data_IF_313159559115
#
_entry.id   IF_313159559115
#
_cell.length_a   1.000
_cell.length_b   1.000
_cell.length_c   1.000
_cell.angle_alpha   90.00
_cell.angle_beta   90.00
_cell.angle_gamma   90.00
#
_symmetry.space_group_name_H-M   'P 1'
#
loop_
_entity.id
_entity.type
_entity.pdbx_description
1 polymer ?
#
# COMPACT_ATOMS: atom_id res chain seq x y z
N UNK A 1 14.89 22.26 8.30
CA UNK A 1 15.89 20.84 8.84
C UNK A 1 15.74 19.81 7.68
N UNK A 2 17.43 19.89 7.13
CA UNK A 2 17.49 19.42 5.48
C UNK A 2 16.79 17.80 5.57
N UNK A 3 17.24 17.39 6.89
CA UNK A 3 16.40 15.94 6.86
C UNK A 3 15.32 15.62 6.39
N UNK A 4 14.16 16.29 7.00
CA UNK A 4 13.03 16.22 6.72
C UNK A 4 12.64 16.73 5.39
N UNK A 5 12.88 18.02 4.79
CA UNK A 5 13.24 18.13 3.44
C UNK A 5 13.59 16.96 2.55
N UNK A 6 14.72 16.27 2.60
CA UNK A 6 15.27 15.04 1.96
C UNK A 6 14.06 13.65 2.00
N UNK A 7 13.65 13.73 3.22
CA UNK A 7 12.39 12.46 3.25
C UNK A 7 11.12 13.14 2.29
N UNK A 8 10.77 14.52 2.57
CA UNK A 8 9.63 14.84 1.74
C UNK A 8 9.81 14.94 0.24
N UNK A 9 10.82 15.49 -0.10
CA UNK A 9 11.47 14.91 -1.83
C UNK A 9 11.47 13.77 -2.05
N UNK A 10 11.94 12.73 -1.46
CA UNK A 10 11.78 11.63 -1.65
C UNK A 10 10.44 10.82 -1.82
N UNK A 11 9.82 11.42 -1.01
CA UNK A 11 8.28 11.11 -1.01
C UNK A 11 7.52 11.59 -2.38
N UNK A 12 7.46 12.57 -2.39
CA UNK A 12 7.17 13.34 -3.04
C UNK A 12 7.90 12.85 -5.17
N UNK A 13 8.81 12.48 -4.87
CA UNK A 13 9.75 11.77 -6.36
C UNK A 13 8.35 10.43 -6.22
N UNK A 14 8.91 10.03 -5.34
CA UNK A 14 8.23 8.46 -5.16
C UNK A 14 7.09 8.34 -5.67
N UNK A 15 6.11 8.72 -5.27
CA UNK A 15 4.11 9.31 -5.47
C UNK A 15 4.43 9.46 -6.62
N UNK A 16 4.91 10.62 -7.66
CA UNK A 16 4.95 10.61 -8.62
C UNK A 16 5.33 9.82 -9.96
N UNK A 17 6.68 8.91 -9.44
CA UNK A 17 6.82 7.95 -10.47
C UNK A 17 5.82 6.65 -10.47
N UNK A 18 4.83 6.92 -9.15
CA UNK A 18 4.07 5.74 -8.86
C UNK A 18 2.76 5.99 -9.92
N UNK A 19 2.19 7.47 -9.59
CA UNK A 19 1.08 7.46 -11.00
C UNK A 19 1.59 8.01 -12.11
N UNK A 20 2.73 8.38 -12.73
CA UNK A 20 2.90 8.03 -13.78
C UNK A 20 3.27 6.88 -14.55
N UNK A 21 3.64 6.41 -13.66
CA UNK A 21 3.54 4.49 -14.41
C UNK A 21 5.33 4.18 -14.80
N UNK A 22 6.02 5.26 -13.82
CA UNK A 22 7.56 5.09 -14.22
C UNK A 22 8.15 4.27 -13.18
N UNK A 23 7.63 3.54 -11.67
CA UNK A 23 7.96 2.71 -11.17
C UNK A 23 6.78 1.59 -11.23
N UNK A 24 7.28 0.69 -11.54
CA UNK A 24 6.74 -0.37 -12.13
C UNK A 24 6.46 -1.58 -11.11
N UNK A 25 5.87 -2.93 -11.56
CA UNK A 25 5.54 -4.29 -10.65
C UNK A 25 6.65 -4.76 -11.47
N UNK A 26 7.08 -6.46 -10.80
CA UNK A 26 7.68 -6.89 -11.06
C UNK A 26 8.18 -7.54 -12.58
N UNK A 27 6.64 -7.42 -13.13
CA UNK A 27 6.39 -8.04 -14.69
C UNK A 27 6.59 -6.20 -15.46
N UNK A 28 6.88 -5.65 -15.02
CA UNK A 28 7.13 -4.18 -15.81
C UNK A 28 5.62 -3.58 -16.04
N UNK A 29 4.90 -3.96 -15.70
CA UNK A 29 3.13 -3.48 -15.29
C UNK A 29 3.61 -2.00 -14.63
N UNK A 30 2.24 -1.01 -15.08
CA UNK A 30 2.11 -0.07 -13.74
C UNK A 30 1.14 -0.62 -12.95
N UNK A 31 1.60 -0.07 -11.73
CA UNK A 31 1.13 -0.30 -10.42
C UNK A 31 -0.11 0.45 -10.05
N UNK A 32 -1.12 -0.02 -10.22
CA UNK A 32 -2.51 0.55 -10.02
C UNK A 32 -3.51 0.54 -8.43
N UNK A 33 -3.35 -0.68 -8.28
CA UNK A 33 -3.81 -0.68 -6.83
C UNK A 33 -2.71 -0.47 -5.61
N UNK A 34 -2.92 0.38 -4.54
CA UNK A 34 -2.26 0.46 -3.25
C UNK A 34 -3.02 0.28 -2.09
N UNK A 35 -2.13 -0.73 -1.35
CA UNK A 35 -2.65 -1.74 -0.11
C UNK A 35 -2.34 -0.63 0.99
N UNK A 36 -2.80 -0.60 1.89
CA UNK A 36 -1.86 0.03 3.17
C UNK A 36 -2.01 -0.94 4.45
N UNK A 37 -1.34 -1.71 4.78
CA UNK A 37 -1.22 -2.45 5.98
C UNK A 37 -0.72 -2.03 7.20
N UNK A 38 -1.95 -1.67 7.85
CA UNK A 38 -1.40 -0.80 9.22
C UNK A 38 -2.56 -0.97 10.25
N UNK A 39 -2.10 -0.50 11.71
CA UNK A 39 -3.46 -0.51 12.64
C UNK A 39 -3.55 0.60 13.77
N UNK A 40 -5.22 0.90 14.02
CA UNK A 40 -4.45 2.53 14.64
C UNK A 40 -4.24 3.46 13.60
N UNK A 41 -3.83 4.53 14.29
CA UNK A 41 -3.22 5.56 13.25
C UNK A 41 -2.63 5.60 12.58
N UNK A 42 -1.75 4.07 12.02
CA UNK A 42 -1.27 3.66 10.58
C UNK A 42 -2.41 3.52 9.45
N UNK A 43 -3.54 3.20 10.02
CA UNK A 43 -5.20 2.85 9.26
C UNK A 43 -5.50 4.11 9.50
N UNK A 44 -6.54 4.38 10.49
CA UNK A 44 -7.36 5.62 10.50
C UNK A 44 -7.07 6.68 9.67
N UNK A 45 -5.70 7.52 9.90
CA UNK A 45 -5.05 8.32 9.31
C UNK A 45 -4.96 8.47 7.70
N UNK A 46 -4.47 7.14 6.98
CA UNK A 46 -5.00 7.15 5.60
C UNK A 46 -5.90 6.48 5.17
N UNK A 47 -7.14 5.86 5.63
CA UNK A 47 -7.96 5.81 5.17
C UNK A 47 -8.95 7.38 5.47
N UNK A 48 -8.69 7.97 6.45
CA UNK A 48 -9.23 9.19 6.60
C UNK A 48 -8.57 10.27 5.40
N UNK A 49 -7.64 10.31 4.67
CA UNK A 49 -7.20 11.11 4.08
C UNK A 49 -7.59 10.64 2.44
N UNK A 50 -7.75 9.49 2.44
CA UNK A 50 -8.06 9.22 0.78
C UNK A 50 -9.41 9.08 0.56
N UNK A 51 -10.44 8.87 1.48
CA UNK A 51 -11.71 8.98 1.48
C UNK A 51 -12.14 10.62 1.69
N UNK A 52 -11.63 11.37 2.13
CA UNK A 52 -11.23 13.05 1.95
C UNK A 52 -11.22 13.37 0.61
N UNK A 53 -10.16 12.42 -0.22
CA UNK A 53 -9.48 13.87 -1.15
C UNK A 53 -9.99 12.68 -2.57
N UNK A 54 -10.64 12.17 -2.23
CA UNK A 54 -10.84 10.79 -3.68
C UNK A 54 -11.52 11.44 -4.36
N UNK A 55 -11.83 12.42 -4.92
CA UNK A 55 -12.34 13.05 -5.79
C UNK A 55 -11.12 13.52 -6.88
N UNK A 56 -9.43 13.87 -6.42
CA UNK A 56 -8.38 14.02 -6.55
C UNK A 56 -7.84 12.73 -6.84
N UNK A 57 -8.32 11.18 -6.97
CA UNK A 57 -7.47 10.26 -6.99
C UNK A 57 -7.42 9.84 -8.88
N UNK A 58 -5.82 9.57 -9.12
CA UNK A 58 -6.09 9.31 -10.74
C UNK A 58 -6.90 7.99 -11.14
N UNK A 59 -7.72 8.42 -12.04
CA UNK A 59 -8.58 7.32 -12.58
C UNK A 59 -8.28 6.35 -12.57
N UNK A 60 -7.14 5.78 -12.45
CA UNK A 60 -6.47 4.37 -12.83
C UNK A 60 -6.19 3.70 -11.23
N UNK A 61 -6.14 4.54 -10.45
CA UNK A 61 -5.67 4.30 -8.92
C UNK A 61 -6.61 3.87 -8.21
N UNK A 62 -6.21 2.51 -7.51
CA UNK A 62 -7.33 1.93 -6.42
C UNK A 62 -6.49 1.95 -5.08
N UNK A 63 -7.12 2.59 -3.97
CA UNK A 63 -6.81 1.99 -2.41
C UNK A 63 -7.39 1.27 -1.95
N UNK A 64 -6.15 0.39 -0.72
CA UNK A 64 -7.15 -0.40 -0.59
C UNK A 64 -6.44 -0.38 1.13
N UNK A 65 -6.98 -0.67 2.05
CA UNK A 65 -6.56 -1.12 3.43
C UNK A 65 -6.66 -2.37 4.30
N UNK A 66 -5.72 -2.92 4.91
CA UNK A 66 -6.15 -4.14 5.86
C UNK A 66 -5.14 -3.63 6.82
N UNK A 67 -6.39 -3.67 7.96
CA UNK A 67 -6.35 -3.06 9.39
C UNK A 67 -6.58 -4.10 10.51
N UNK A 68 -6.95 -5.22 10.35
CA UNK A 68 -7.61 -6.40 10.99
C UNK A 68 -6.67 -7.34 11.03
N UNK A 69 -6.22 -8.02 12.17
CA UNK A 69 -6.18 -9.79 12.16
C UNK A 69 -6.66 -11.08 11.09
N UNK A 70 -8.01 -10.15 11.46
CA UNK A 70 -8.74 -11.00 10.42
C UNK A 70 -8.51 -11.68 8.95
N UNK A 71 -8.19 -12.68 8.41
CA UNK A 71 -8.32 -13.49 7.56
C UNK A 71 -9.00 -13.33 6.33
N UNK A 72 -10.27 -12.85 6.56
CA UNK A 72 -11.11 -12.46 5.80
C UNK A 72 -11.36 -11.57 4.92
N UNK A 73 -10.75 -10.23 5.63
CA UNK A 73 -10.62 -9.24 5.71
C UNK A 73 -9.59 -8.70 4.86
N UNK A 74 -8.22 -9.80 4.92
CA UNK A 74 -7.22 -9.79 3.93
C UNK A 74 -7.55 -10.32 2.77
N UNK A 75 -8.04 -11.71 3.04
CA UNK A 75 -8.74 -12.43 1.26
C UNK A 75 -9.48 -11.38 0.91
N UNK A 76 -10.47 -10.85 1.27
CA UNK A 76 -11.42 -10.21 0.21
C UNK A 76 -10.70 -8.95 -0.28
N UNK A 77 -9.76 -8.21 0.45
CA UNK A 77 -8.55 -7.36 -0.45
C UNK A 77 -8.00 -7.86 -1.64
N UNK A 78 -7.29 -9.05 -0.95
CA UNK A 78 -6.38 -9.88 -2.11
C UNK A 78 -7.24 -10.65 -3.47
N UNK A 79 -8.74 -10.76 -3.34
CA UNK A 79 -9.51 -11.10 -4.49
C UNK A 79 -9.59 -10.15 -5.18
N UNK A 80 -9.80 -8.93 -4.77
CA UNK A 80 -9.85 -7.62 -6.02
C UNK A 80 -9.15 -7.03 -6.59
N UNK A 81 -7.78 -7.84 -6.40
CA UNK A 81 -6.28 -7.34 -6.77
C UNK A 81 -5.59 -8.18 -7.42
N UNK A 82 -4.70 -7.51 -8.57
CA UNK A 82 -3.93 -8.15 -9.47
C UNK A 82 -2.50 -8.39 -9.14
N UNK A 83 -1.84 -9.36 -8.53
CA UNK A 83 -0.68 -8.63 -8.18
C UNK A 83 0.69 -8.42 -8.66
N UNK A 84 0.50 -8.41 -10.17
CA UNK A 84 1.09 -8.07 -10.93
C UNK A 84 1.27 -6.17 -11.24
N UNK A 85 -0.11 -5.50 -10.54
CA UNK A 85 -0.09 -4.49 -10.45
C UNK A 85 -0.64 -3.69 -9.02
N UNK A 86 0.28 -4.38 -8.25
CA UNK A 86 -0.30 -4.36 -6.88
C UNK A 86 0.94 -3.73 -5.71
N UNK A 87 1.05 -2.57 -4.72
CA UNK A 87 1.93 -2.14 -4.39
C UNK A 87 1.50 -2.00 -2.87
N UNK A 88 2.04 -2.61 -2.08
CA UNK A 88 2.08 -3.14 -0.77
C UNK A 88 2.80 -1.85 0.54
N UNK A 89 2.10 -1.42 1.33
CA UNK A 89 2.89 -0.23 2.06
C UNK A 89 2.51 -1.14 3.75
N UNK A 90 3.29 -0.78 4.26
CA UNK A 90 3.34 -1.52 5.44
C UNK A 90 3.82 -0.37 6.76
N UNK A 91 2.51 0.36 7.03
CA UNK A 91 2.55 1.09 8.27
C UNK A 91 2.76 0.87 9.47
N UNK A 92 3.77 1.25 10.24
CA UNK A 92 3.87 0.84 11.73
C UNK A 92 5.14 1.68 12.19
N UNK A 93 5.26 2.01 13.05
CA UNK A 93 5.93 2.52 13.77
C UNK A 93 7.49 2.02 14.12
N UNK A 94 7.14 1.03 14.45
CA UNK A 94 8.61 -0.06 15.04
C UNK A 94 8.76 -1.06 14.75
N UNK A 95 7.49 -1.74 13.48
CA UNK A 95 7.09 -3.16 12.83
C UNK A 95 7.35 -3.74 13.58
N UNK A 96 6.80 -3.56 14.86
CA UNK A 96 7.34 -5.10 15.83
C UNK A 96 5.31 -5.39 16.49
N UNK A 97 4.43 -4.57 15.89
CA UNK A 97 2.86 -4.89 16.01
C UNK A 97 2.50 -5.93 15.40
N UNK A 98 2.19 -7.26 16.45
CA UNK A 98 1.66 -8.64 15.97
C UNK A 98 0.91 -8.99 14.33
N UNK A 99 -0.36 -8.01 14.65
CA UNK A 99 -1.39 -7.65 13.32
C UNK A 99 -0.90 -7.41 11.95
N UNK A 100 -0.40 -6.12 11.95
CA UNK A 100 0.70 -5.66 11.26
C UNK A 100 1.17 -6.39 10.50
N UNK A 101 2.80 -7.21 11.22
CA UNK A 101 3.53 -7.98 10.56
C UNK A 101 2.70 -9.65 10.17
N UNK A 102 1.62 -9.66 10.50
CA UNK A 102 1.02 -10.85 10.34
C UNK A 102 0.51 -10.59 8.93
N UNK A 103 -0.16 -9.50 9.33
CA UNK A 103 -0.62 -9.23 7.47
C UNK A 103 -0.23 -8.98 6.58
N UNK A 104 1.36 -8.03 7.03
CA UNK A 104 2.17 -7.80 5.81
C UNK A 104 3.02 -9.57 5.30
N UNK A 105 3.09 -10.10 6.20
CA UNK A 105 3.39 -11.54 6.13
C UNK A 105 2.86 -12.23 5.22
N UNK A 106 1.27 -12.80 4.99
CA UNK A 106 0.22 -12.91 4.42
C UNK A 106 0.32 -12.34 3.10
N UNK A 107 0.35 -11.03 2.78
CA UNK A 107 0.74 -10.37 1.91
C UNK A 107 1.55 -10.58 0.79
N UNK A 108 2.64 -10.69 1.56
CA UNK A 108 3.53 -11.40 0.95
C UNK A 108 4.28 -12.34 0.42
N UNK A 109 3.37 -13.76 1.27
CA UNK A 109 3.38 -14.52 0.58
C UNK A 109 2.94 -14.53 -0.71
N UNK A 110 1.73 -14.10 -0.46
CA UNK A 110 0.49 -14.08 -0.99
C UNK A 110 1.37 -13.88 -2.86
N UNK A 111 2.14 -12.41 -2.85
CA UNK A 111 2.27 -11.71 -3.85
C UNK A 111 3.78 -12.98 -4.60
N UNK A 112 4.66 -13.25 -3.24
CA UNK A 112 5.49 -14.16 -3.83
C UNK A 112 5.00 -15.66 -4.77
N UNK A 113 4.25 -16.03 -4.07
CA UNK A 113 3.71 -17.26 -4.60
C UNK A 113 2.80 -16.90 -6.24
N UNK A 114 2.75 -15.87 -6.57
CA UNK A 114 1.48 -15.28 -7.49
C UNK A 114 2.52 -14.94 -8.90
N UNK A 115 3.93 -14.62 -8.24
CA UNK A 115 4.74 -13.47 -9.36
C UNK A 115 6.24 -14.64 -9.28
N UNK A 116 6.41 -15.71 -8.46
CA UNK A 116 7.54 -16.24 -8.49
C UNK A 116 8.88 -15.46 -7.14
#
# INVERSE_FOLDING_TARGET
>A
MPQINEVLAKMRKFSEAVRLGQFKGQTGKKLTNIVNIGIGGSDLGPVMACEALRKYWAKDMSCFFISNIDGTACAEVLNKIDPETTLFIVSSKTFTTIETMTNARTCRKWLIDALG
#
